data_IF_733785506858
#
_entry.id   IF_733785506858
#
_cell.length_a   1.000
_cell.length_b   1.000
_cell.length_c   1.000
_cell.angle_alpha   90.00
_cell.angle_beta   90.00
_cell.angle_gamma   90.00
#
_symmetry.space_group_name_H-M   'P 1'
#
loop_
_entity.id
_entity.type
_entity.pdbx_description
1 polymer ?
#
# COMPACT_ATOMS: atom_id res chain seq x y z
N UNK A 1 22.15 13.93 8.31
CA UNK A 1 20.75 12.88 7.66
C UNK A 1 20.45 12.84 6.35
N UNK A 2 21.35 12.61 5.46
CA UNK A 2 20.89 12.62 4.11
C UNK A 2 21.13 11.20 3.24
N UNK A 3 21.50 9.76 3.87
CA UNK A 3 21.63 9.20 2.79
C UNK A 3 20.43 8.34 2.82
N UNK A 4 19.09 8.31 2.90
CA UNK A 4 17.86 7.98 2.82
C UNK A 4 17.15 8.39 1.65
N UNK A 5 17.50 9.60 0.99
CA UNK A 5 16.99 9.62 0.13
C UNK A 5 18.19 9.56 -1.44
N UNK A 6 19.08 9.91 -1.72
CA UNK A 6 20.38 9.59 -2.22
C UNK A 6 20.48 8.67 -2.40
N UNK A 7 20.08 7.50 -2.03
CA UNK A 7 20.54 6.05 -2.53
C UNK A 7 18.85 5.61 -3.48
N UNK A 8 17.96 6.33 -3.26
CA UNK A 8 16.55 5.65 -3.68
C UNK A 8 16.28 5.86 -5.49
N UNK A 9 17.00 7.35 -5.51
CA UNK A 9 16.86 7.90 -6.95
C UNK A 9 17.87 7.06 -8.02
N UNK A 10 19.15 7.44 -7.28
CA UNK A 10 19.75 6.97 -8.53
C UNK A 10 20.10 5.45 -8.78
N UNK A 11 19.37 4.73 -8.43
CA UNK A 11 19.47 3.03 -8.64
C UNK A 11 18.47 2.66 -9.56
N UNK A 12 17.22 3.59 -9.69
CA UNK A 12 15.97 3.14 -10.09
C UNK A 12 15.73 3.24 -11.87
N UNK A 13 16.97 4.08 -12.75
CA UNK A 13 16.88 4.52 -13.87
C UNK A 13 17.19 3.41 -14.62
N UNK A 14 17.38 2.60 -14.43
CA UNK A 14 18.29 1.68 -15.38
C UNK A 14 17.95 0.38 -15.05
N UNK A 15 17.47 -0.89 -14.29
CA UNK A 15 17.16 -1.82 -13.77
C UNK A 15 16.09 -2.54 -14.48
N UNK A 16 15.94 -3.68 -15.13
CA UNK A 16 14.95 -4.08 -16.11
C UNK A 16 14.20 -5.14 -14.69
N UNK A 17 12.84 -4.79 -14.73
CA UNK A 17 12.53 -5.71 -13.50
C UNK A 17 12.37 -6.98 -14.41
N UNK A 18 12.76 -7.80 -13.05
CA UNK A 18 13.38 -9.40 -13.44
C UNK A 18 11.84 -10.07 -13.14
N UNK A 19 11.46 -11.28 -13.92
CA UNK A 19 10.40 -11.96 -13.87
C UNK A 19 9.85 -11.67 -11.88
N UNK A 20 11.12 -12.15 -11.06
CA UNK A 20 10.49 -12.08 -10.13
C UNK A 20 9.59 -10.58 -9.03
N UNK A 21 10.13 -9.71 -9.73
CA UNK A 21 9.38 -8.11 -9.39
C UNK A 21 7.84 -8.94 -9.76
N UNK A 22 7.51 -9.11 -11.15
CA UNK A 22 6.20 -9.32 -12.07
C UNK A 22 5.73 -10.41 -11.00
N UNK A 23 6.27 -11.72 -10.60
CA UNK A 23 5.50 -12.32 -9.77
C UNK A 23 5.46 -12.25 -8.30
N UNK A 24 6.13 -11.28 -8.06
CA UNK A 24 6.04 -10.57 -6.27
C UNK A 24 4.55 -10.32 -6.33
N UNK A 25 4.21 -9.58 -7.27
CA UNK A 25 3.49 -8.21 -7.53
C UNK A 25 1.91 -8.69 -7.93
N UNK A 26 1.96 -9.98 -8.99
CA UNK A 26 0.73 -10.76 -9.02
C UNK A 26 0.58 -11.45 -7.54
N UNK A 27 1.47 -12.30 -7.28
CA UNK A 27 1.13 -12.58 -5.66
C UNK A 27 0.65 -11.60 -4.63
N UNK A 28 0.98 -10.69 -4.39
CA UNK A 28 0.31 -9.77 -3.70
C UNK A 28 -1.07 -9.11 -4.21
N UNK A 29 -1.27 -9.34 -5.43
CA UNK A 29 -2.91 -8.72 -5.82
C UNK A 29 -3.77 -9.70 -5.33
N UNK A 30 -3.26 -11.02 -5.87
CA UNK A 30 -4.48 -12.23 -5.53
C UNK A 30 -4.02 -12.23 -4.04
N UNK A 31 -3.05 -12.00 -2.92
CA UNK A 31 -3.40 -11.90 -1.39
C UNK A 31 -4.39 -10.93 -1.18
N UNK A 32 -4.41 -9.73 -1.44
CA UNK A 32 -4.99 -8.43 -1.41
C UNK A 32 -6.64 -8.56 -1.65
N UNK A 33 -6.82 -9.38 -2.55
CA UNK A 33 -7.78 -9.59 -3.58
C UNK A 33 -9.62 -9.69 -2.89
N UNK A 34 -8.85 -10.84 -1.72
CA UNK A 34 -9.93 -11.43 -1.37
C UNK A 34 -10.74 -12.92 -1.36
N UNK A 35 -10.08 -13.52 -2.85
CA UNK A 35 -10.74 -14.25 -3.81
C UNK A 35 -10.71 -15.41 -3.07
N UNK A 36 -9.72 -15.63 -2.00
CA UNK A 36 -9.86 -17.27 -1.26
C UNK A 36 -10.77 -16.91 -0.05
N UNK A 37 -11.10 -15.96 0.66
CA UNK A 37 -12.10 -15.70 2.04
C UNK A 37 -12.89 -16.58 2.17
N UNK A 38 -13.62 -17.01 1.00
CA UNK A 38 -14.59 -17.80 1.50
C UNK A 38 -14.15 -19.38 1.45
N UNK A 39 -12.97 -19.83 0.77
CA UNK A 39 -12.93 -21.22 0.92
C UNK A 39 -12.46 -21.97 2.23
N UNK A 40 -12.94 -22.77 1.90
CA UNK A 40 -13.18 -23.96 3.89
C UNK A 40 -11.16 -24.59 3.53
N UNK A 41 -11.02 -23.93 2.45
CA UNK A 41 -8.97 -24.82 2.08
C UNK A 41 -7.83 -24.26 2.62
N UNK A 42 -6.93 -24.82 2.73
CA UNK A 42 -5.83 -24.57 3.58
C UNK A 42 -5.47 -23.02 2.56
N UNK A 43 -5.66 -22.57 1.33
CA UNK A 43 -5.31 -21.59 0.47
C UNK A 43 -5.94 -20.18 1.25
N UNK A 44 -6.92 -20.44 1.99
CA UNK A 44 -7.00 -19.64 2.93
C UNK A 44 -5.90 -18.38 3.37
N UNK A 45 -4.71 -19.53 3.91
CA UNK A 45 -3.52 -18.36 4.21
C UNK A 45 -2.88 -17.07 3.40
N UNK A 46 -3.18 -17.71 2.06
CA UNK A 46 -3.03 -16.65 1.16
C UNK A 46 -4.34 -15.39 0.68
N UNK A 47 -5.16 -15.29 1.87
CA UNK A 47 -6.20 -14.23 1.67
C UNK A 47 -5.34 -13.35 2.81
N UNK A 48 -5.51 -12.02 2.44
CA UNK A 48 -5.56 -10.96 3.53
C UNK A 48 -6.85 -10.65 4.26
N UNK A 49 -7.82 -10.77 4.01
CA UNK A 49 -9.26 -10.92 5.01
C UNK A 49 -8.85 -11.74 5.99
N UNK A 50 -8.69 -12.95 5.68
CA UNK A 50 -9.00 -14.34 6.36
C UNK A 50 -7.69 -14.27 7.55
N UNK A 51 -6.29 -13.96 7.05
CA UNK A 51 -5.09 -13.15 8.13
C UNK A 51 -5.31 -12.41 9.00
N UNK A 52 -5.94 -11.19 8.54
CA UNK A 52 -6.42 -10.18 9.36
C UNK A 52 -7.44 -10.16 10.37
N UNK A 53 -7.73 -11.10 10.46
CA UNK A 53 -9.48 -11.53 10.90
C UNK A 53 -10.60 -10.37 10.65
N UNK A 54 -10.84 -10.44 11.87
CA UNK A 54 -12.66 -9.32 12.63
C UNK A 54 -11.99 -8.82 14.02
N UNK A 55 -10.88 -8.39 14.13
CA UNK A 55 -10.53 -7.76 15.78
C UNK A 55 -11.64 -6.37 15.21
N UNK A 56 -12.26 -6.09 16.38
CA UNK A 56 -12.99 -5.51 16.46
C UNK A 56 -14.54 -6.08 16.86
N UNK A 57 -14.41 -6.97 16.72
CA UNK A 57 -16.34 -7.59 16.75
C UNK A 57 -16.03 -8.42 18.11
N UNK A 58 -17.08 -7.63 18.87
CA UNK A 58 -17.47 -8.87 20.10
C UNK A 58 -19.14 -9.26 19.84
N UNK A 59 -19.00 -10.37 20.45
CA UNK A 59 -20.50 -11.20 20.87
C UNK A 59 -21.20 -10.27 21.24
N UNK A 60 -22.67 -9.38 21.02
CA UNK A 60 -23.78 -8.59 21.62
C UNK A 60 -25.16 -9.72 21.76
N UNK A 61 -25.53 -9.16 22.44
CA UNK A 61 -27.12 -9.73 23.09
C UNK A 61 -27.64 -10.55 22.18
N UNK A 62 -28.31 -11.21 21.78
CA UNK A 62 -29.43 -12.43 21.23
C UNK A 62 -28.28 -12.87 19.33
N UNK A 63 -26.52 -12.68 19.85
CA UNK A 63 -25.66 -12.73 18.82
C UNK A 63 -25.98 -12.17 17.80
N UNK A 64 -26.12 -10.57 17.74
CA UNK A 64 -25.73 -9.75 17.21
C UNK A 64 -24.37 -9.25 17.43
N UNK A 65 -23.50 -8.91 16.21
CA UNK A 65 -22.11 -8.63 16.32
C UNK A 65 -21.77 -7.08 16.79
N UNK A 66 -21.18 -6.87 17.71
CA UNK A 66 -21.38 -5.25 17.75
C UNK A 66 -19.42 -4.99 18.00
N UNK A 67 -19.41 -3.73 17.51
CA UNK A 67 -18.02 -3.55 17.33
C UNK A 67 -17.55 -2.56 18.98
N UNK A 68 -16.17 -2.82 19.02
CA UNK A 68 -15.38 -2.05 20.47
C UNK A 68 -15.66 -1.10 20.24
N UNK A 69 -15.84 -0.11 19.18
CA UNK A 69 -15.56 1.10 18.67
C UNK A 69 -17.25 1.57 19.83
N UNK A 70 -18.08 0.80 20.17
CA UNK A 70 -19.59 0.84 20.45
C UNK A 70 -20.57 1.77 19.49
N UNK A 71 -21.52 2.32 19.85
CA UNK A 71 -22.58 3.12 18.84
C UNK A 71 -22.61 4.75 19.91
N UNK A 72 -23.16 5.57 18.99
CA UNK A 72 -23.30 7.04 18.96
C UNK A 72 -22.31 7.84 20.28
N UNK A 73 -20.89 7.81 19.47
CA UNK A 73 -19.91 8.85 19.69
C UNK A 73 -19.16 8.95 18.61
N UNK A 74 -19.44 10.75 18.67
CA UNK A 74 -18.24 11.62 17.67
C UNK A 74 -17.58 12.65 18.58
N UNK A 75 -16.24 12.03 18.69
CA UNK A 75 -15.56 12.50 19.34
C UNK A 75 -13.93 12.12 19.57
N UNK A 76 -12.85 11.88 20.58
CA UNK A 76 -11.42 11.67 20.24
C UNK A 76 -11.30 10.18 20.83
N UNK A 77 -12.65 9.69 21.68
CA UNK A 77 -12.43 8.49 21.98
C UNK A 77 -12.57 7.27 21.19
N UNK A 78 -13.47 8.18 20.32
CA UNK A 78 -14.68 7.10 18.86
C UNK A 78 -13.33 7.05 17.87
N UNK A 79 -12.38 8.23 17.96
CA UNK A 79 -11.18 8.19 16.45
C UNK A 79 -10.09 7.39 17.24
N UNK A 80 -10.32 7.04 18.69
CA UNK A 80 -8.97 6.37 19.27
C UNK A 80 -9.64 4.84 19.47
N UNK A 81 -10.89 4.37 18.85
CA UNK A 81 -11.18 3.48 19.16
C UNK A 81 -11.01 2.71 17.89
N UNK A 82 -11.33 3.80 17.00
CA UNK A 82 -11.35 3.27 15.33
C UNK A 82 -9.91 3.23 15.27
N UNK A 83 -8.83 4.05 15.17
CA UNK A 83 -7.37 3.44 15.25
C UNK A 83 -7.28 2.20 15.76
N UNK A 84 -7.22 1.74 16.95
CA UNK A 84 -7.08 0.19 17.33
C UNK A 84 -8.04 -0.29 16.40
N UNK A 85 -9.08 -0.36 16.01
CA UNK A 85 -9.72 -1.48 15.39
C UNK A 85 -8.79 -1.63 14.05
N UNK A 86 -8.35 -0.65 12.52
CA UNK A 86 -7.62 0.22 12.08
C UNK A 86 -5.83 -0.88 11.98
N UNK A 87 -5.34 -0.72 13.09
CA UNK A 87 -4.44 -1.15 12.93
C UNK A 87 -3.49 -2.03 12.89
N UNK A 88 -4.02 -3.18 13.20
CA UNK A 88 -3.63 -4.60 12.69
C UNK A 88 -3.37 -4.92 11.34
N UNK A 89 -4.78 -4.33 10.33
CA UNK A 89 -5.39 -4.36 9.30
C UNK A 89 -3.40 -3.03 8.65
N UNK A 90 -3.71 -2.14 9.23
CA UNK A 90 -2.49 -1.10 8.48
C UNK A 90 -1.25 -1.84 8.74
N UNK A 91 -0.71 -2.48 9.80
CA UNK A 91 0.37 -2.85 10.00
C UNK A 91 0.92 -3.67 9.01
N UNK A 92 0.07 -5.17 9.02
CA UNK A 92 0.00 -6.42 8.31
C UNK A 92 0.27 -6.04 7.05
N UNK A 93 -0.79 -4.83 6.10
CA UNK A 93 -0.82 -4.90 4.62
C UNK A 93 0.87 -3.89 4.48
N UNK A 94 1.33 -2.93 5.31
CA UNK A 94 2.70 -2.41 5.29
C UNK A 94 3.09 -3.46 5.15
N UNK A 95 3.30 -4.49 6.05
CA UNK A 95 4.45 -5.52 6.03
C UNK A 95 4.79 -6.36 4.95
N UNK A 96 3.56 -6.44 4.34
CA UNK A 96 3.01 -7.61 3.05
C UNK A 96 3.85 -6.23 1.62
N UNK A 97 3.55 -5.30 2.08
CA UNK A 97 3.76 -4.80 0.86
C UNK A 97 5.39 -4.12 1.12
N UNK A 98 6.25 -4.24 1.82
CA UNK A 98 7.51 -3.94 2.37
C UNK A 98 8.30 -5.43 1.87
N UNK A 99 7.79 -6.43 2.08
CA UNK A 99 8.06 -7.92 1.38
C UNK A 99 7.91 -7.68 -0.09
N UNK A 100 6.73 -7.12 -0.70
CA UNK A 100 6.71 -7.14 -1.71
C UNK A 100 7.76 -5.77 -2.84
N UNK A 101 8.28 -5.08 -2.10
CA UNK A 101 8.62 -3.99 -2.42
C UNK A 101 10.42 -4.57 -2.98
N UNK A 102 10.66 -5.36 -1.59
CA UNK A 102 12.09 -5.97 -1.45
C UNK A 102 12.19 -6.61 -2.32
N UNK A 103 10.93 -7.85 -2.78
CA UNK A 103 10.87 -8.46 -4.50
C UNK A 103 11.05 -7.91 -5.54
N UNK A 104 11.28 -6.47 -5.16
CA UNK A 104 10.72 -5.45 -6.99
C UNK A 104 9.47 -5.37 -7.34
N UNK A 105 8.60 -5.80 -6.61
CA UNK A 105 7.12 -5.87 -6.91
C UNK A 105 6.33 -4.69 -7.30
N UNK A 106 6.75 -3.67 -6.61
CA UNK A 106 6.38 -1.97 -6.79
C UNK A 106 7.24 -1.83 -8.06
N UNK A 107 8.34 -1.85 -8.27
CA UNK A 107 8.84 -1.46 -9.88
C UNK A 107 8.36 -2.18 -10.96
N UNK A 108 7.71 -3.42 -10.29
CA UNK A 108 6.85 -4.25 -11.49
C UNK A 108 5.67 -3.19 -12.01
N UNK A 109 5.07 -2.96 -10.65
CA UNK A 109 3.76 -2.31 -10.52
C UNK A 109 3.82 -0.74 -11.09
N UNK A 110 5.19 -0.07 -10.97
CA UNK A 110 5.00 0.84 -11.77
C UNK A 110 5.37 1.00 -13.41
N UNK A 111 5.76 0.17 -13.86
CA UNK A 111 5.97 -0.63 -15.23
C UNK A 111 4.79 -0.64 -15.69
N UNK A 112 4.05 -1.83 -15.22
CA UNK A 112 2.43 -1.93 -15.54
C UNK A 112 1.65 -0.20 -15.40
N UNK A 113 2.16 0.71 -14.66
CA UNK A 113 1.27 1.93 -14.24
C UNK A 113 1.46 3.03 -15.53
N UNK A 114 2.43 3.12 -15.67
CA UNK A 114 3.37 3.90 -16.88
C UNK A 114 2.84 4.22 -18.17
N UNK A 115 2.08 3.08 -18.88
CA UNK A 115 0.76 3.40 -20.08
C UNK A 115 -0.12 3.70 -19.61
N UNK A 116 -0.79 3.41 -18.42
CA UNK A 116 -2.28 4.24 -18.21
C UNK A 116 -1.76 5.93 -17.88
N UNK A 117 -0.54 6.05 -16.52
CA UNK A 117 -0.97 7.37 -16.18
C UNK A 117 -0.12 8.53 -17.27
N UNK A 118 0.94 7.83 -18.02
CA UNK A 118 1.35 8.83 -19.29
C UNK A 118 0.44 9.71 -19.78
N UNK A 119 -0.75 8.67 -20.59
CA UNK A 119 -1.74 9.26 -21.17
C UNK A 119 -2.66 10.09 -20.77
N UNK A 120 -3.05 9.62 -19.42
CA UNK A 120 -3.96 9.74 -18.63
C UNK A 120 -3.96 11.58 -17.89
N UNK A 121 -2.40 11.62 -17.43
CA UNK A 121 -1.99 12.49 -16.71
C UNK A 121 -0.82 13.32 -16.95
N UNK A 122 -0.34 12.59 -18.07
CA UNK A 122 1.02 13.06 -18.63
C UNK A 122 2.48 13.00 -17.85
N UNK A 123 2.27 11.85 -16.99
CA UNK A 123 3.41 11.95 -15.30
C UNK A 123 4.03 10.70 -15.85
N UNK A 124 5.31 10.72 -16.08
CA UNK A 124 6.19 9.41 -15.91
C UNK A 124 5.80 8.60 -14.71
N UNK A 125 5.50 6.71 -14.90
CA UNK A 125 5.17 6.09 -14.27
C UNK A 125 5.99 6.00 -12.60
N UNK A 126 6.98 6.35 -12.63
CA UNK A 126 7.91 6.37 -11.27
C UNK A 126 7.04 7.52 -10.93
N UNK A 127 6.14 8.45 -10.84
CA UNK A 127 5.72 9.22 -10.03
C UNK A 127 4.76 8.38 -9.16
N UNK A 128 4.37 7.75 -9.94
CA UNK A 128 3.57 6.46 -8.93
C UNK A 128 4.27 5.86 -8.01
N UNK A 129 5.76 5.67 -8.36
CA UNK A 129 6.18 4.83 -6.52
C UNK A 129 6.27 5.78 -5.60
N UNK A 130 6.12 7.45 -6.18
CA UNK A 130 6.20 8.72 -4.74
C UNK A 130 4.59 8.67 -4.40
N UNK A 131 3.35 8.06 -4.95
CA UNK A 131 2.24 8.24 -4.82
C UNK A 131 1.98 6.98 -3.84
N UNK A 132 2.70 5.33 -4.39
CA UNK A 132 2.63 3.84 -3.37
C UNK A 132 2.92 4.45 -2.34
N UNK A 133 4.32 5.34 -1.94
CA UNK A 133 4.87 5.93 -0.94
C UNK A 133 3.82 6.59 0.04
N UNK A 134 3.38 7.34 -0.72
CA UNK A 134 2.50 8.31 -0.01
C UNK A 134 1.19 7.79 0.85
N UNK A 135 0.95 6.50 0.30
CA UNK A 135 0.08 5.77 0.91
C UNK A 135 0.45 4.92 2.73
N UNK A 136 1.95 4.54 2.07
CA UNK A 136 2.21 4.23 3.78
C UNK A 136 2.82 5.44 4.43
N UNK A 137 3.96 6.35 3.49
CA UNK A 137 4.26 7.14 4.42
C UNK A 137 4.90 8.49 3.38
N UNK A 138 3.96 9.59 3.87
CA UNK A 138 3.79 10.93 3.63
C UNK A 138 5.10 11.77 3.38
N UNK A 139 5.82 11.67 4.72
CA UNK A 139 7.46 11.95 4.55
C UNK A 139 8.49 11.95 3.86
N UNK A 140 8.13 10.43 3.38
CA UNK A 140 9.67 9.77 2.47
C UNK A 140 8.78 10.07 0.86
N UNK A 141 7.01 9.86 0.92
CA UNK A 141 6.64 10.58 -0.24
C UNK A 141 7.32 12.04 -0.94
N UNK A 142 7.03 13.01 0.08
CA UNK A 142 7.48 13.94 -0.04
C UNK A 142 8.74 14.16 -0.30
N UNK A 143 9.77 13.52 0.03
CA UNK A 143 11.34 13.37 -0.33
C UNK A 143 11.39 13.22 -1.64
N UNK A 144 10.94 12.32 -2.00
CA UNK A 144 10.69 11.70 -3.60
C UNK A 144 10.08 12.47 -4.50
N UNK A 145 8.85 13.45 -3.92
CA UNK A 145 7.82 14.09 -4.67
C UNK A 145 8.97 15.48 -5.21
N UNK A 146 9.76 16.08 -4.43
CA UNK A 146 10.34 16.90 -4.40
C UNK A 146 11.79 16.75 -5.29
N UNK A 147 12.64 15.06 -5.29
CA UNK A 147 13.24 14.87 -6.52
C UNK A 147 12.92 15.41 -7.36
N UNK A 148 11.71 13.99 -7.62
CA UNK A 148 10.88 14.42 -9.26
C UNK A 148 10.30 15.68 -10.04
N UNK A 149 10.96 16.73 -8.99
CA UNK A 149 10.18 17.93 -9.44
C UNK A 149 11.83 18.50 -9.76
N UNK A 150 12.77 18.26 -8.76
CA UNK A 150 14.05 18.66 -9.27
C UNK A 150 14.99 18.31 -10.60
N UNK A 151 14.24 16.90 -10.98
CA UNK A 151 15.36 16.19 -11.76
C UNK A 151 14.09 16.43 -12.95
N UNK A 152 13.32 17.28 -13.28
CA UNK A 152 12.29 17.64 -13.94
C UNK A 152 11.38 16.62 -14.87
N UNK A 153 11.33 15.94 -13.56
CA UNK A 153 10.01 14.09 -14.37
C UNK A 153 8.63 15.09 -14.22
N UNK A 154 8.25 15.75 -13.10
CA UNK A 154 6.98 16.23 -13.16
C UNK A 154 6.57 17.11 -14.46
N UNK A 155 5.25 17.18 -14.82
CA UNK A 155 5.25 18.34 -16.08
C UNK A 155 4.97 19.67 -15.18
N UNK A 156 5.41 20.43 -16.20
CA UNK A 156 5.65 21.88 -15.73
C UNK A 156 4.23 22.68 -15.34
N UNK A 157 3.49 21.54 -14.66
CA UNK A 157 2.14 22.65 -14.08
C UNK A 157 2.37 22.99 -12.22
N UNK A 158 3.33 23.52 -11.77
CA UNK A 158 3.53 24.25 -10.83
C UNK A 158 4.99 24.97 -11.41
N UNK A 159 4.40 26.49 -12.23
CA UNK A 159 4.66 27.80 -12.04
C UNK A 159 4.06 28.69 -11.45
#
# INVERSE_FOLDING_TARGET
>A
MTQQGDAVAGELATEKVGIKGYLAFFLTIIFFSGVFSGTDSWWRVFDFSVLNGSFGQLPGANGATTSFRGAGGAGAKDGFLFALELAPSVILSLGIISITDGLGGLRAAQQLMTPVLKPLLGIPGICSLALIANLQNTDAAAGMTKELAQEGELPNAIK
#
